data_IF_700686376688
#
_entry.id   IF_700686376688
#
_cell.length_a   1.000
_cell.length_b   1.000
_cell.length_c   1.000
_cell.angle_alpha   90.00
_cell.angle_beta   90.00
_cell.angle_gamma   90.00
#
_symmetry.space_group_name_H-M   'P 1'
#
loop_
_entity.id
_entity.type
_entity.pdbx_description
1 polymer ?
#
# COMPACT_ATOMS: atom_id res chain seq x y z
N UNK A 1 -0.51 16.74 10.57
CA UNK A 1 -0.11 17.91 9.48
C UNK A 1 -1.37 18.68 9.27
N UNK A 2 -0.66 20.30 9.29
CA UNK A 2 -1.94 21.27 9.21
C UNK A 2 -1.62 21.93 8.10
N UNK A 3 -2.12 22.18 7.05
CA UNK A 3 -1.62 23.25 5.83
C UNK A 3 -3.21 24.65 6.02
N UNK A 4 -2.35 25.29 5.88
CA UNK A 4 -3.46 26.96 5.35
C UNK A 4 -3.85 26.53 3.97
N UNK A 5 -5.42 26.94 3.50
CA UNK A 5 -5.82 27.05 2.64
C UNK A 5 -5.43 28.03 1.75
N UNK A 6 -4.87 28.85 2.04
CA UNK A 6 -3.93 29.85 0.90
C UNK A 6 -2.72 29.50 0.89
N UNK A 7 -2.27 28.00 0.99
CA UNK A 7 -0.99 27.91 0.85
C UNK A 7 -0.85 26.75 -0.46
N UNK A 8 0.31 26.75 -1.42
CA UNK A 8 0.17 25.54 -2.36
C UNK A 8 0.52 24.21 -1.79
N UNK A 9 -0.23 23.08 -2.65
CA UNK A 9 -0.14 21.66 -1.98
C UNK A 9 1.28 21.34 -1.87
N UNK A 10 1.63 20.57 -0.25
CA UNK A 10 2.68 20.57 0.22
C UNK A 10 2.99 19.12 -0.21
N UNK A 11 4.54 18.61 -0.18
CA UNK A 11 4.98 17.65 -0.64
C UNK A 11 5.56 16.88 1.00
N UNK A 12 5.22 16.01 0.97
CA UNK A 12 5.47 15.03 2.10
C UNK A 12 6.74 14.61 1.65
N UNK A 13 8.05 14.61 1.70
CA UNK A 13 8.90 13.73 1.76
C UNK A 13 9.69 12.92 2.90
N UNK A 14 9.43 11.37 2.79
CA UNK A 14 9.98 10.48 4.02
C UNK A 14 10.84 10.21 3.72
N UNK A 15 12.75 9.85 4.53
CA UNK A 15 13.91 9.57 4.44
C UNK A 15 13.41 8.28 4.08
N UNK A 16 12.97 6.97 3.44
CA UNK A 16 12.77 6.24 3.43
C UNK A 16 12.88 5.56 2.19
N UNK A 17 14.03 4.55 1.35
CA UNK A 17 13.72 3.81 0.43
C UNK A 17 12.60 4.04 -0.46
N UNK A 18 12.06 4.37 -1.49
CA UNK A 18 10.69 4.32 -2.31
C UNK A 18 10.38 2.69 -3.12
N UNK A 19 9.97 2.32 -2.40
CA UNK A 19 9.36 0.86 -2.93
C UNK A 19 7.90 0.61 -3.18
N UNK A 20 7.26 0.06 -4.56
CA UNK A 20 6.56 -0.12 -5.73
C UNK A 20 5.11 -0.57 -4.37
N UNK A 21 3.87 -0.21 -3.78
CA UNK A 21 2.97 -0.49 -2.70
C UNK A 21 2.73 0.58 -1.94
N UNK A 22 3.75 1.82 -1.64
CA UNK A 22 3.38 2.49 -0.46
C UNK A 22 1.97 2.94 -1.06
N UNK A 23 1.28 3.24 -0.01
CA UNK A 23 -0.11 3.77 0.24
C UNK A 23 -0.37 4.78 1.38
N UNK A 24 -0.72 6.26 0.82
CA UNK A 24 -0.67 7.35 1.86
C UNK A 24 -2.45 7.34 1.89
N UNK A 25 -2.92 7.74 3.45
CA UNK A 25 -3.76 8.41 3.40
C UNK A 25 -4.11 9.20 4.17
N UNK A 26 -4.98 10.19 4.48
CA UNK A 26 -5.56 11.19 5.06
C UNK A 26 -7.03 11.20 5.63
N UNK A 27 -7.36 11.12 6.54
CA UNK A 27 -8.94 11.22 6.87
C UNK A 27 -9.50 9.80 6.51
N UNK A 28 -9.04 8.51 5.59
CA UNK A 28 -10.23 8.07 5.11
C UNK A 28 -9.99 8.09 3.51
N UNK A 29 -9.52 9.25 2.98
CA UNK A 29 -9.48 9.12 1.74
C UNK A 29 -7.80 8.95 1.03
N UNK A 30 -7.57 8.40 -0.17
CA UNK A 30 -6.21 7.63 -0.75
C UNK A 30 -5.63 9.03 -1.34
N UNK A 31 -4.65 9.11 -1.21
CA UNK A 31 -3.59 10.58 -1.30
C UNK A 31 -2.16 9.90 -2.79
N UNK A 32 -1.94 10.98 -3.62
CA UNK A 32 -1.29 10.05 -4.58
C UNK A 32 0.33 10.15 -3.98
N UNK A 33 0.39 8.94 -3.98
CA UNK A 33 2.57 8.42 -3.69
C UNK A 33 3.26 8.37 -4.55
N UNK A 34 3.89 9.17 -4.94
CA UNK A 34 5.42 9.18 -6.02
C UNK A 34 6.44 8.83 -5.96
N UNK A 35 7.25 8.60 -6.17
CA UNK A 35 8.84 8.67 -6.27
C UNK A 35 9.33 9.74 -6.48
N UNK A 36 9.95 10.47 -5.75
CA UNK A 36 11.00 11.51 -6.28
C UNK A 36 11.81 11.10 -6.67
N UNK A 37 12.22 10.89 -8.54
CA UNK A 37 13.54 10.03 -8.98
C UNK A 37 14.21 8.38 -8.88
N UNK A 38 12.68 8.10 -8.28
CA UNK A 38 12.99 6.70 -7.59
C UNK A 38 13.63 6.42 -6.65
N UNK A 39 13.85 7.56 -5.81
CA UNK A 39 14.67 7.17 -4.08
C UNK A 39 13.82 7.32 -3.19
N UNK A 40 13.01 7.92 -3.06
CA UNK A 40 12.04 8.17 -1.60
C UNK A 40 10.72 8.61 -1.92
N UNK A 41 10.12 7.87 -1.35
CA UNK A 41 8.30 8.00 -1.44
C UNK A 41 7.74 9.97 -1.31
N UNK A 42 7.30 10.81 -1.83
CA UNK A 42 6.72 11.37 -1.72
C UNK A 42 4.71 11.62 -1.71
N UNK A 43 4.53 12.33 -0.95
CA UNK A 43 3.19 12.39 -0.79
C UNK A 43 2.35 13.66 -1.25
N UNK A 44 1.65 13.79 -2.17
CA UNK A 44 1.12 15.46 -2.14
C UNK A 44 -0.07 15.32 -1.48
N UNK A 45 -0.11 16.71 -0.58
CA UNK A 45 -1.18 17.08 0.29
C UNK A 45 -1.56 18.01 0.30
N UNK A 46 -2.55 18.02 -0.31
CA UNK A 46 -3.72 19.30 -0.80
C UNK A 46 -3.89 20.49 0.25
N UNK A 47 -3.92 21.49 -0.28
CA UNK A 47 -3.97 22.56 0.54
C UNK A 47 -5.20 22.73 1.63
N UNK A 48 -4.96 23.21 2.86
CA UNK A 48 -6.28 23.46 3.72
C UNK A 48 -6.33 21.64 4.44
N UNK A 49 -5.16 20.97 4.27
CA UNK A 49 -5.58 19.60 5.18
C UNK A 49 -5.56 19.70 6.27
N UNK A 50 -6.03 19.36 7.52
CA UNK A 50 -5.91 19.10 8.50
C UNK A 50 -5.79 18.01 8.96
N UNK A 51 -4.51 17.09 9.42
CA UNK A 51 -5.10 15.78 10.35
C UNK A 51 -3.89 14.90 10.04
N UNK A 52 -4.25 13.58 10.33
CA UNK A 52 -2.79 12.82 10.55
C UNK A 52 -3.19 11.86 9.14
N UNK A 53 -1.88 11.86 8.11
CA UNK A 53 -1.41 11.29 7.60
C UNK A 53 -0.68 10.01 7.62
N UNK A 54 -1.37 8.93 7.44
CA UNK A 54 -0.83 7.30 7.55
C UNK A 54 -0.30 6.89 5.99
N UNK A 55 0.98 6.70 6.34
CA UNK A 55 1.33 6.06 5.15
C UNK A 55 1.58 4.50 5.03
N UNK A 56 1.46 3.72 4.67
CA UNK A 56 1.26 1.91 4.79
C UNK A 56 2.00 1.60 3.37
N UNK A 57 2.84 0.21 3.86
CA UNK A 57 3.53 -0.22 2.62
C UNK A 57 2.54 -1.86 2.16
N UNK A 58 1.65 -1.88 1.58
CA UNK A 58 1.06 -3.05 1.06
C UNK A 58 1.53 -3.72 -0.58
N UNK A 59 2.54 -4.17 -0.88
CA UNK A 59 2.90 -5.08 -1.96
C UNK A 59 1.48 -5.28 -2.13
N UNK A 60 1.68 -4.89 -3.43
CA UNK A 60 0.71 -6.04 -4.64
C UNK A 60 1.10 -7.85 -4.60
N UNK A 61 2.16 -8.20 -4.48
CA UNK A 61 3.09 -9.30 -4.73
C UNK A 61 2.13 -10.42 -3.50
N UNK A 62 1.94 -9.38 -1.99
CA UNK A 62 1.51 -10.01 -1.54
C UNK A 62 0.43 -11.42 -1.65
N UNK A 63 -0.41 -10.07 -2.49
CA UNK A 63 -1.90 -10.84 -3.17
C UNK A 63 -1.66 -12.33 -4.11
N UNK A 64 -0.48 -11.83 -4.92
CA UNK A 64 0.17 -12.91 -5.91
C UNK A 64 0.31 -14.21 -4.95
N UNK A 65 1.49 -14.04 -3.84
CA UNK A 65 1.88 -15.04 -3.21
C UNK A 65 0.64 -15.84 -2.31
N UNK A 66 -0.39 -14.78 -1.87
CA UNK A 66 -1.33 -15.52 -0.94
C UNK A 66 -2.58 -16.28 -1.56
N UNK A 67 -2.87 -15.99 -3.29
CA UNK A 67 -3.40 -16.55 -4.30
C UNK A 67 -2.65 -18.39 -4.46
N UNK A 68 -0.97 -17.77 -4.87
CA UNK A 68 -0.64 -19.27 -5.29
C UNK A 68 -0.73 -20.16 -3.65
N UNK A 69 -0.68 -19.33 -2.42
CA UNK A 69 -0.33 -20.67 -1.41
C UNK A 69 -2.33 -21.31 -1.47
N UNK A 70 -3.32 -20.12 -1.40
CA UNK A 70 -4.80 -20.83 -1.34
C UNK A 70 -4.58 -21.68 -2.46
N UNK A 71 -4.02 -21.74 -3.75
CA UNK A 71 -4.22 -22.99 -4.65
C UNK A 71 -3.53 -24.28 -3.92
N UNK A 72 -2.04 -23.85 -3.73
CA UNK A 72 -1.55 -25.34 -3.23
C UNK A 72 -2.63 -25.86 -2.14
N UNK A 73 -2.67 -25.02 -1.13
CA UNK A 73 -3.39 -25.78 0.45
C UNK A 73 -4.63 -27.11 -0.78
N UNK A 74 -5.05 -25.97 -1.40
CA UNK A 74 -6.52 -26.52 -2.21
C UNK A 74 -5.81 -28.07 -3.18
N UNK A 75 -5.11 -28.17 -3.80
CA UNK A 75 -4.35 -29.24 -4.29
C UNK A 75 -4.23 -30.35 -3.55
N UNK A 76 -3.63 -30.10 -2.09
CA UNK A 76 -3.21 -30.69 -1.32
C UNK A 76 -4.53 -31.13 -0.55
N UNK A 77 -5.25 -30.76 -0.28
CA UNK A 77 -6.49 -31.37 0.77
C UNK A 77 -7.23 -32.18 -0.40
N UNK A 78 -7.52 -31.71 -1.76
CA UNK A 78 -8.19 -32.66 -2.81
C UNK A 78 -7.01 -34.32 -3.19
N UNK A 79 -5.95 -33.81 -2.75
CA UNK A 79 -5.41 -34.76 -2.98
C UNK A 79 -5.21 -35.86 -1.78
N UNK A 80 -5.40 -35.31 -0.86
CA UNK A 80 -5.87 -36.11 0.55
C UNK A 80 -6.75 -36.48 0.63
N UNK A 81 -7.94 -36.23 0.32
CA UNK A 81 -9.36 -36.14 0.30
C UNK A 81 -9.73 -37.15 -0.70
N UNK A 82 -8.64 -37.32 -1.89
CA UNK A 82 -9.24 -38.64 -2.91
C UNK A 82 -8.05 -39.43 -2.25
N UNK A 83 -7.24 -39.98 -1.42
CA UNK A 83 -6.25 -40.43 -0.96
C UNK A 83 -7.18 -41.50 0.04
N UNK A 84 -7.89 -40.59 1.31
CA UNK A 84 -8.82 -41.21 1.75
C UNK A 84 -9.97 -42.10 1.62
N UNK A 85 -10.75 -42.11 0.28
CA UNK A 85 -11.34 -42.58 -0.71
C UNK A 85 -10.89 -44.44 -1.48
N UNK A 86 -10.05 -43.90 -1.93
CA UNK A 86 -9.57 -44.94 -2.51
C UNK A 86 -9.02 -46.03 -1.37
#
# INVERSE_FOLDING_TARGET
VRLPNDEPDALLLVSRPYFNGYRATIGGQSLVVESYRGLVPVVRIPAGTDGRVTIVYRPWWLLWGGAAALLSALVCVMSGWRALRS
#
